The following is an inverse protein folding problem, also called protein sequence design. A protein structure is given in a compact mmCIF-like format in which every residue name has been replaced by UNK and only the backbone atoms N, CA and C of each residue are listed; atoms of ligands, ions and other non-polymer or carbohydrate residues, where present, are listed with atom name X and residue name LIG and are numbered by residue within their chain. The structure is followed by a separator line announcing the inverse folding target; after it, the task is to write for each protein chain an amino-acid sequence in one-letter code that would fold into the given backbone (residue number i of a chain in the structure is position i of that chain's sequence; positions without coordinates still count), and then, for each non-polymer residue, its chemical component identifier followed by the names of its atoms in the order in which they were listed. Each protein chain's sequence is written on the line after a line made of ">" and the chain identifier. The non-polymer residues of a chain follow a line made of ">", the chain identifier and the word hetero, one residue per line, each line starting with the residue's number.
data_IF_393338577856
#
_entry.id   IF_393338577856
#
_cell.length_a   1.000
_cell.length_b   1.000
_cell.length_c   1.000
_cell.angle_alpha   90.00
_cell.angle_beta   90.00
_cell.angle_gamma   90.00
#
_symmetry.space_group_name_H-M   'P 1'
#
loop_
_entity.id
_entity.type
_entity.pdbx_description
1 polymer ?
#
# COMPACT_ATOMS: atom_id res chain seq x y z
N UNK A 1 31.27 -41.41 3.49
CA UNK A 1 31.30 -40.09 4.22
C UNK A 1 31.14 -39.31 2.96
N UNK A 2 29.84 -38.80 2.62
CA UNK A 2 29.30 -38.40 1.85
C UNK A 2 28.66 -36.75 1.96
N UNK A 3 29.63 -35.65 2.12
CA UNK A 3 28.86 -34.46 2.32
C UNK A 3 27.88 -33.84 1.45
N UNK A 4 26.45 -33.37 1.23
CA UNK A 4 25.66 -33.21 0.40
C UNK A 4 26.05 -31.75 0.53
N UNK A 5 26.76 -31.12 -0.49
CA UNK A 5 26.72 -29.52 -0.41
C UNK A 5 25.78 -29.02 -1.90
N UNK A 6 24.78 -28.07 -1.39
CA UNK A 6 24.48 -26.80 -1.89
C UNK A 6 24.27 -26.94 -3.57
N UNK A 7 23.16 -27.40 -3.39
CA UNK A 7 22.52 -26.54 -4.79
C UNK A 7 21.04 -26.25 -5.36
N UNK A 8 20.76 -25.27 -3.87
CA UNK A 8 19.88 -24.66 -4.05
C UNK A 8 19.57 -23.40 -4.02
N UNK A 9 20.43 -22.92 -4.42
CA UNK A 9 20.85 -21.45 -4.09
C UNK A 9 21.41 -20.51 -5.55
N UNK A 10 21.60 -21.18 -6.96
CA UNK A 10 22.10 -20.62 -8.26
C UNK A 10 21.01 -19.88 -9.22
N UNK A 11 19.89 -20.67 -8.66
CA UNK A 11 18.42 -21.04 -9.96
C UNK A 11 17.88 -19.45 -9.55
N UNK A 12 17.56 -18.83 -8.69
CA UNK A 12 16.86 -17.34 -8.50
C UNK A 12 17.44 -16.12 -8.55
N UNK A 13 18.93 -16.14 -8.77
CA UNK A 13 19.37 -14.80 -9.11
C UNK A 13 19.48 -14.71 -11.08
N UNK A 14 18.84 -15.64 -11.80
CA UNK A 14 19.23 -15.33 -13.03
C UNK A 14 17.58 -15.26 -13.44
N UNK A 15 16.27 -15.81 -12.75
CA UNK A 15 14.68 -15.33 -13.16
C UNK A 15 14.47 -13.78 -13.17
N UNK A 16 14.03 -12.74 -13.88
CA UNK A 16 13.19 -11.66 -13.21
C UNK A 16 14.08 -10.54 -14.39
N UNK A 17 12.94 -9.41 -13.98
CA UNK A 17 13.49 -8.32 -14.77
C UNK A 17 14.69 -7.45 -14.02
N UNK A 18 15.51 -6.69 -14.14
CA UNK A 18 16.37 -5.80 -13.65
C UNK A 18 16.14 -4.53 -14.61
N UNK A 19 15.88 -3.96 -13.27
CA UNK A 19 15.67 -2.46 -13.53
C UNK A 19 16.57 -1.50 -14.52
N UNK A 20 16.75 -1.17 -14.99
CA UNK A 20 17.41 -0.33 -16.53
C UNK A 20 17.28 0.99 -16.35
N UNK A 21 17.53 2.12 -15.47
CA UNK A 21 17.49 3.57 -15.90
C UNK A 21 17.40 3.77 -17.42
N UNK A 22 16.60 4.28 -18.47
CA UNK A 22 16.18 4.40 -19.53
C UNK A 22 17.49 5.62 -20.27
N UNK A 23 18.65 5.03 -20.43
CA UNK A 23 20.01 5.72 -21.27
C UNK A 23 19.98 5.98 -22.25
N UNK A 24 19.79 6.72 -22.88
CA UNK A 24 19.49 7.43 -24.76
C UNK A 24 20.57 6.35 -25.38
N UNK A 25 20.49 5.64 -26.51
CA UNK A 25 21.59 4.89 -27.05
C UNK A 25 21.51 5.88 -28.49
N UNK A 26 20.81 6.22 -29.36
CA UNK A 26 20.92 7.10 -30.48
C UNK A 26 20.09 8.27 -30.71
N UNK A 27 20.52 9.41 -30.94
CA UNK A 27 19.60 10.54 -31.34
C UNK A 27 18.34 11.37 -30.40
N UNK A 28 17.85 11.01 -29.03
CA UNK A 28 17.32 11.90 -28.42
C UNK A 28 17.79 11.63 -26.81
N UNK A 29 18.16 12.27 -26.21
CA UNK A 29 17.95 12.24 -24.93
C UNK A 29 17.16 12.34 -24.01
N UNK A 30 16.37 11.08 -23.37
CA UNK A 30 15.88 10.81 -22.61
C UNK A 30 16.37 11.16 -21.35
N UNK A 31 16.70 11.93 -20.62
CA UNK A 31 17.61 12.28 -19.17
C UNK A 31 16.42 12.39 -18.58
N UNK A 32 15.75 11.35 -17.73
CA UNK A 32 15.36 10.99 -16.58
C UNK A 32 16.32 11.42 -15.72
N UNK A 33 16.06 12.42 -14.50
CA UNK A 33 16.78 12.28 -13.52
C UNK A 33 15.84 12.42 -12.05
N UNK A 34 15.91 11.24 -11.09
CA UNK A 34 15.09 11.56 -10.10
C UNK A 34 15.22 13.43 -9.18
N UNK A 35 16.53 13.45 -9.04
CA UNK A 35 16.76 15.06 -9.01
C UNK A 35 15.27 15.67 -8.65
N UNK A 36 15.10 16.66 -9.35
CA UNK A 36 14.07 17.39 -10.20
C UNK A 36 12.51 17.18 -9.67
N UNK A 37 12.41 15.53 -9.41
CA UNK A 37 10.84 15.44 -9.10
C UNK A 37 11.09 15.87 -7.51
N UNK A 38 11.98 15.12 -7.02
CA UNK A 38 12.05 15.50 -5.29
C UNK A 38 12.21 16.67 -5.15
N UNK A 39 13.17 17.27 -5.90
CA UNK A 39 13.08 18.82 -5.48
C UNK A 39 11.45 19.61 -5.59
N UNK A 40 11.28 19.18 -6.61
CA UNK A 40 9.72 20.21 -6.93
C UNK A 40 9.07 19.91 -5.74
N UNK A 41 8.90 18.17 -5.41
CA UNK A 41 7.92 17.86 -4.15
C UNK A 41 8.72 18.58 -2.92
N UNK A 42 10.04 18.87 -2.75
CA UNK A 42 10.46 19.41 -1.49
C UNK A 42 9.34 20.83 -1.52
N UNK A 43 10.19 21.80 -2.24
CA UNK A 43 9.47 23.00 -2.63
C UNK A 43 7.97 23.09 -2.20
N UNK A 44 7.07 22.04 -3.09
CA UNK A 44 5.66 21.87 -2.67
C UNK A 44 5.32 22.12 -1.26
N UNK A 45 6.36 20.95 -0.32
CA UNK A 45 6.29 20.22 0.89
C UNK A 45 6.43 22.07 1.93
N UNK A 46 7.12 22.70 1.36
CA UNK A 46 8.12 23.60 2.85
C UNK A 46 7.55 24.74 1.87
N UNK A 47 7.17 25.12 1.24
CA UNK A 47 7.33 26.55 0.44
C UNK A 47 6.08 26.99 -0.93
N UNK A 48 5.09 25.57 -0.13
CA UNK A 48 3.43 25.69 -0.69
C UNK A 48 3.17 26.20 -2.33
N UNK A 49 4.22 25.55 -3.04
CA UNK A 49 4.25 25.61 -4.70
C UNK A 49 3.68 24.65 -5.05
N UNK A 50 2.41 24.98 -5.88
CA UNK A 50 1.73 24.36 -6.72
C UNK A 50 2.78 23.56 -7.70
N UNK A 51 2.47 22.26 -8.13
CA UNK A 51 3.11 21.54 -9.16
C UNK A 51 2.62 20.90 -10.27
N UNK A 52 2.57 20.20 -11.30
CA UNK A 52 2.20 19.57 -12.26
C UNK A 52 2.88 18.29 -12.61
N UNK A 53 3.21 17.47 -11.36
CA UNK A 53 3.74 16.47 -11.22
C UNK A 53 3.24 15.28 -11.91
N UNK A 54 2.41 14.99 -11.88
CA UNK A 54 1.57 14.15 -12.52
C UNK A 54 1.60 14.08 -14.01
N UNK A 55 1.55 15.52 -14.79
CA UNK A 55 2.07 15.60 -16.23
C UNK A 55 3.13 15.03 -16.53
N UNK A 56 3.90 15.14 -15.98
CA UNK A 56 5.48 15.33 -15.83
C UNK A 56 6.03 13.94 -16.42
N UNK A 57 5.07 12.70 -15.35
CA UNK A 57 5.22 11.66 -15.39
C UNK A 57 4.47 11.19 -16.74
N UNK A 58 3.52 11.27 -16.95
CA UNK A 58 2.92 10.77 -18.19
C UNK A 58 3.66 10.71 -19.22
N UNK A 59 4.85 12.47 -19.48
CA UNK A 59 5.51 12.82 -20.87
C UNK A 59 6.65 12.17 -20.77
N UNK A 60 6.99 11.57 -19.31
CA UNK A 60 8.25 10.36 -19.70
C UNK A 60 7.90 9.24 -19.98
N UNK A 61 6.86 8.48 -20.02
CA UNK A 61 6.12 7.42 -20.28
C UNK A 61 5.63 7.21 -22.02
N UNK A 62 5.86 8.68 -22.45
CA UNK A 62 5.27 8.94 -23.90
C UNK A 62 6.40 8.90 -24.68
N UNK A 63 7.66 10.50 -24.10
CA UNK A 63 8.93 9.85 -25.13
C UNK A 63 9.28 8.65 -24.69
N UNK A 64 9.27 7.83 -23.54
CA UNK A 64 9.81 6.47 -23.56
C UNK A 64 9.76 5.72 -24.61
N UNK A 65 7.92 5.37 -25.08
CA UNK A 65 7.40 4.62 -25.63
C UNK A 65 8.00 5.54 -27.49
N UNK A 66 8.11 6.68 -27.54
CA UNK A 66 8.35 7.46 -28.89
C UNK A 66 9.98 7.30 -29.08
N UNK A 67 10.56 7.08 -28.82
CA UNK A 67 12.25 6.41 -28.41
C UNK A 67 12.10 5.12 -29.02
N UNK A 68 11.54 3.99 -28.69
CA UNK A 68 11.69 3.04 -29.23
C UNK A 68 12.51 2.32 -28.33
N UNK A 69 12.55 2.19 -26.56
CA UNK A 69 13.49 2.39 -25.73
C UNK A 69 11.65 1.54 -24.69
N UNK A 70 10.69 2.21 -25.24
CA UNK A 70 9.41 1.52 -24.45
C UNK A 70 9.11 0.17 -24.65
N UNK A 71 10.14 -0.47 -25.95
CA UNK A 71 9.64 -2.02 -25.81
C UNK A 71 10.72 -3.27 -25.00
N UNK A 72 11.30 -2.53 -24.29
CA UNK A 72 12.44 -2.87 -23.85
C UNK A 72 11.74 -3.27 -21.73
N UNK A 73 11.84 -4.31 -21.41
CA UNK A 73 11.03 -4.80 -20.64
C UNK A 73 11.74 -3.90 -18.88
N UNK A 74 13.21 -3.85 -18.69
CA UNK A 74 13.66 -2.97 -18.00
C UNK A 74 13.48 -1.98 -17.69
N UNK A 75 13.43 -0.87 -19.12
CA UNK A 75 13.18 0.14 -19.13
C UNK A 75 11.96 0.93 -18.48
N UNK A 76 10.62 -0.12 -19.07
CA UNK A 76 9.46 -0.16 -18.68
C UNK A 76 9.49 -0.37 -17.40
N UNK A 77 9.86 -1.35 -16.96
CA UNK A 77 9.72 -1.37 -15.35
C UNK A 77 10.04 -0.31 -14.18
N UNK A 78 11.33 0.35 -14.68
CA UNK A 78 11.97 1.39 -13.98
C UNK A 78 11.03 2.64 -13.99
N UNK A 79 10.38 3.13 -15.42
CA UNK A 79 9.27 3.68 -15.31
C UNK A 79 8.29 4.13 -14.71
N UNK A 80 7.38 2.55 -14.61
CA UNK A 80 6.37 2.06 -13.77
C UNK A 80 7.18 2.61 -12.02
N UNK A 81 7.72 1.86 -11.59
CA UNK A 81 8.36 1.83 -10.29
C UNK A 81 8.35 3.32 -10.00
N UNK A 82 9.63 3.72 -10.40
CA UNK A 82 10.17 5.42 -9.96
C UNK A 82 8.77 6.26 -10.26
N UNK A 83 7.76 6.16 -11.36
CA UNK A 83 6.59 6.64 -11.06
C UNK A 83 5.45 6.63 -10.05
N UNK A 84 5.66 5.66 -10.04
CA UNK A 84 4.48 4.93 -8.56
C UNK A 84 5.49 5.26 -7.06
N UNK A 85 6.41 5.27 -6.82
CA UNK A 85 7.44 5.97 -6.04
C UNK A 85 7.07 7.01 -5.71
N UNK A 86 7.47 8.39 -6.72
CA UNK A 86 7.07 9.73 -6.88
C UNK A 86 6.06 9.92 -6.70
N UNK A 87 4.99 9.08 -7.19
CA UNK A 87 3.48 9.38 -7.02
C UNK A 87 3.08 9.33 -5.50
N UNK A 88 3.64 8.43 -5.01
CA UNK A 88 3.05 7.72 -3.54
C UNK A 88 3.89 8.52 -2.36
N UNK A 89 5.53 9.14 -2.71
CA UNK A 89 6.00 10.19 -1.96
C UNK A 89 5.07 11.55 -1.64
N UNK A 90 4.62 12.46 -3.35
CA UNK A 90 3.78 12.79 -3.51
C UNK A 90 2.92 13.01 -2.71
N UNK A 91 1.76 11.81 -2.93
CA UNK A 91 0.75 11.65 -2.04
C UNK A 91 0.57 11.81 -0.53
N UNK A 92 1.74 11.19 0.27
CA UNK A 92 2.61 11.17 1.51
C UNK A 92 2.67 12.57 2.02
N UNK A 93 3.79 13.68 1.29
CA UNK A 93 4.13 15.10 1.43
C UNK A 93 2.48 15.97 1.45
N UNK A 94 1.54 15.58 0.67
CA UNK A 94 0.38 16.31 0.15
C UNK A 94 -0.65 16.63 1.16
N UNK A 95 -0.47 14.87 2.11
CA UNK A 95 -1.56 14.45 3.47
C UNK A 95 -0.64 15.11 4.49
N UNK A 96 0.47 15.75 4.49
CA UNK A 96 1.04 16.15 6.11
C UNK A 96 1.79 17.36 5.77
N UNK A 97 1.11 18.62 4.98
CA UNK A 97 1.92 20.04 4.79
C UNK A 97 1.74 20.25 6.60
N UNK A 98 1.20 19.83 7.70
CA UNK A 98 1.08 20.43 8.79
C UNK A 98 2.95 19.84 9.48
N UNK A 99 3.07 18.61 9.16
CA UNK A 99 4.67 18.17 9.44
C UNK A 99 5.66 18.94 8.87
N UNK A 100 5.70 19.93 7.91
CA UNK A 100 6.96 20.66 7.66
C UNK A 100 6.73 21.94 7.99
N UNK A 101 6.07 22.57 8.55
CA UNK A 101 5.78 23.82 9.17
C UNK A 101 6.19 24.52 9.83
N UNK A 102 6.89 23.35 11.07
CA UNK A 102 7.35 23.26 12.93
C UNK A 102 8.40 23.71 13.00
N UNK A 103 9.20 24.24 12.10
CA UNK A 103 11.15 24.42 11.32
C UNK A 103 11.59 25.48 10.93
N UNK A 104 12.81 25.94 11.02
CA UNK A 104 13.17 26.79 9.83
C UNK A 104 13.00 25.86 8.29
N UNK A 105 12.44 26.95 7.05
CA UNK A 105 12.59 26.41 5.84
C UNK A 105 13.56 26.44 5.28
N UNK A 106 13.97 25.18 4.93
CA UNK A 106 15.42 24.81 4.18
C UNK A 106 15.34 26.13 3.06
N UNK A 107 16.47 26.22 2.72
CA UNK A 107 17.00 27.05 2.05
C UNK A 107 17.24 26.38 0.55
N UNK A 108 17.13 26.91 -0.56
CA UNK A 108 17.04 26.33 -2.04
C UNK A 108 18.37 25.37 -2.55
N UNK A 109 19.49 25.79 -1.41
CA UNK A 109 21.03 25.07 -1.79
C UNK A 109 20.66 23.56 -0.85
N UNK A 110 20.22 23.63 0.06
CA UNK A 110 19.76 22.40 1.45
C UNK A 110 18.91 21.69 0.65
N UNK A 111 17.83 22.35 0.16
CA UNK A 111 17.36 21.51 -0.87
C UNK A 111 17.46 20.60 -1.76
N UNK A 112 18.62 21.14 -2.33
CA UNK A 112 19.25 20.50 -3.52
C UNK A 112 20.33 19.55 -3.07
N UNK A 113 20.78 20.01 -1.90
CA UNK A 113 21.65 18.27 -1.20
C UNK A 113 20.76 17.57 -0.76
N UNK A 114 19.47 17.87 0.10
CA UNK A 114 18.80 16.48 0.82
C UNK A 114 18.12 15.66 -0.41
N UNK A 115 17.87 16.40 -1.71
CA UNK A 115 17.19 15.90 -3.02
C UNK A 115 18.41 15.16 -3.65
N UNK A 116 19.37 15.56 -3.60
CA UNK A 116 20.93 14.58 -4.02
C UNK A 116 21.49 13.32 -3.53
N UNK A 117 21.15 13.66 -2.31
CA UNK A 117 21.38 12.26 -1.10
C UNK A 117 20.14 11.18 -1.17
N UNK A 118 18.88 11.75 -2.01
CA UNK A 118 17.29 11.07 -1.67
C UNK A 118 18.10 10.42 -3.02
N UNK A 119 18.14 10.74 -4.48
CA UNK A 119 18.77 10.52 -5.37
C UNK A 119 19.73 9.79 -5.74
N UNK A 120 21.02 9.61 -4.85
CA UNK A 120 21.93 9.11 -4.65
C UNK A 120 21.78 7.25 -4.24
N UNK A 121 20.59 7.57 -3.01
CA UNK A 121 20.17 6.37 -2.23
C UNK A 121 19.69 5.56 -3.35
N UNK A 122 18.67 6.07 -4.38
CA UNK A 122 17.48 5.48 -5.19
C UNK A 122 18.40 4.88 -6.56
N UNK A 123 19.58 5.45 -6.83
CA UNK A 123 20.35 5.22 -8.08
C UNK A 123 21.50 3.83 -7.86
N UNK A 124 21.02 4.15 -6.26
CA UNK A 124 22.06 2.58 -5.83
C UNK A 124 21.77 1.42 -5.73
N UNK A 125 20.44 1.53 -5.76
CA UNK A 125 19.74 -0.15 -5.56
C UNK A 125 19.63 -0.70 -6.56
N UNK A 126 19.90 -2.02 -6.77
CA UNK A 126 19.50 -2.85 -8.14
C UNK A 126 18.35 -3.46 -7.91
N UNK A 127 17.20 -2.84 -7.99
CA UNK A 127 16.24 -3.15 -8.26
C UNK A 127 15.50 -4.39 -9.48
N UNK A 128 14.96 -5.87 -9.11
CA UNK A 128 15.19 -6.98 -9.96
C UNK A 128 13.41 -6.77 -9.34
N UNK A 129 12.64 -7.16 -10.37
CA UNK A 129 11.23 -7.17 -10.36
C UNK A 129 11.01 -8.93 -10.91
N UNK A 130 10.30 -10.16 -10.18
CA UNK A 130 9.88 -11.40 -10.45
C UNK A 130 8.29 -11.33 -10.67
N UNK A 131 7.95 -13.08 -10.99
CA UNK A 131 6.52 -12.71 -11.25
C UNK A 131 5.50 -12.75 -10.63
N UNK A 132 6.00 -13.17 -9.08
CA UNK A 132 4.63 -12.39 -8.19
C UNK A 132 4.89 -11.15 -7.68
N UNK A 133 5.40 -10.24 -8.38
CA UNK A 133 5.65 -8.68 -8.72
C UNK A 133 4.11 -8.28 -8.70
N UNK A 134 3.82 -8.66 -9.85
CA UNK A 134 2.22 -7.63 -10.12
C UNK A 134 1.44 -7.89 -9.03
N UNK A 135 1.66 -9.34 -8.27
CA UNK A 135 0.45 -9.75 -7.31
C UNK A 135 0.55 -9.02 -6.10
N UNK A 136 1.91 -8.74 -5.68
CA UNK A 136 2.26 -8.55 -4.25
C UNK A 136 3.40 -7.14 -4.52
N UNK A 137 2.94 -6.12 -5.24
CA UNK A 137 4.03 -5.54 -5.43
C UNK A 137 4.54 -4.37 -4.29
N UNK A 138 3.69 -4.81 -2.99
CA UNK A 138 4.17 -4.19 -1.35
C UNK A 138 5.12 -5.47 -0.96
N UNK A 139 5.53 -6.45 -1.46
CA UNK A 139 6.96 -7.27 -1.37
C UNK A 139 8.12 -6.90 -2.03
N UNK A 140 7.97 -6.14 -2.61
CA UNK A 140 9.56 -5.87 -3.30
C UNK A 140 10.65 -5.22 -2.37
N UNK A 141 11.22 -6.05 -2.14
CA UNK A 141 12.13 -5.59 -1.48
C UNK A 141 13.19 -4.20 -1.63
N UNK A 142 13.28 -3.83 -2.50
CA UNK A 142 13.32 -2.37 -2.57
C UNK A 142 13.06 -1.37 -2.12
N UNK A 143 11.53 -1.51 -1.44
CA UNK A 143 10.94 -0.47 -0.50
C UNK A 143 11.34 -0.19 1.15
N UNK A 144 11.73 -2.24 1.50
CA UNK A 144 12.36 -1.71 3.06
C UNK A 144 13.63 -0.72 2.78
N UNK A 145 14.43 -0.76 1.58
CA UNK A 145 15.45 0.07 1.45
C UNK A 145 14.91 1.48 1.66
N UNK A 146 14.46 2.02 0.45
CA UNK A 146 14.10 3.15 0.17
C UNK A 146 13.04 3.76 1.37
N UNK A 147 12.23 3.40 2.15
CA UNK A 147 12.05 4.21 3.68
C UNK A 147 12.69 4.29 4.32
N UNK A 148 13.83 3.88 4.87
CA UNK A 148 14.28 5.03 6.09
C UNK A 148 15.39 5.54 5.00
N UNK A 149 14.97 5.81 3.57
CA UNK A 149 15.93 6.92 2.74
C UNK A 149 15.04 8.05 2.85
N UNK A 150 13.67 8.03 2.16
CA UNK A 150 12.82 8.78 2.48
C UNK A 150 12.20 9.58 4.08
N UNK A 151 12.14 8.54 4.75
CA UNK A 151 12.18 9.33 6.71
C UNK A 151 13.42 10.21 6.07
N UNK A 152 14.30 9.91 6.33
CA UNK A 152 15.65 10.70 6.14
C UNK A 152 15.40 12.30 5.27
N UNK A 153 14.81 11.97 4.32
CA UNK A 153 14.35 13.03 3.51
C UNK A 153 13.75 13.89 3.57
N UNK A 154 12.15 13.30 4.75
CA UNK A 154 11.49 13.84 5.13
C UNK A 154 11.72 14.82 6.38
N UNK A 155 12.81 14.19 7.04
CA UNK A 155 13.39 14.80 7.91
C UNK A 155 14.33 15.99 7.62
N UNK A 156 14.89 16.01 6.62
CA UNK A 156 15.79 17.07 6.26
C UNK A 156 14.72 17.94 5.49
N UNK A 157 13.46 18.10 4.87
CA UNK A 157 12.23 18.89 5.00
C UNK A 157 12.15 19.40 5.95
N UNK A 158 12.07 19.40 6.77
CA UNK A 158 11.98 19.84 8.57
C UNK A 158 10.78 18.99 9.33
N UNK A 159 10.57 17.54 8.99
CA UNK A 159 9.57 16.73 9.58
C UNK A 159 9.92 15.96 10.99
N UNK A 160 9.70 16.03 11.81
CA UNK A 160 10.20 15.32 13.29
C UNK A 160 10.70 14.31 13.19
N UNK A 161 11.55 13.63 13.81
CA UNK A 161 12.26 12.28 13.28
C UNK A 161 10.84 10.84 13.21
N UNK A 162 10.27 11.08 14.58
CA UNK A 162 9.26 10.49 15.03
C UNK A 162 8.09 10.31 13.68
N UNK A 163 7.51 11.50 13.57
CA UNK A 163 6.68 11.68 12.64
C UNK A 163 7.48 11.17 10.90
N UNK A 164 8.16 11.68 10.63
CA UNK A 164 8.54 11.85 9.31
C UNK A 164 9.00 9.96 9.03
N UNK A 165 9.26 8.73 10.37
CA UNK A 165 9.51 7.40 10.35
C UNK A 165 8.04 7.03 9.91
N UNK A 166 6.90 7.98 10.38
CA UNK A 166 5.62 7.32 10.92
C UNK A 166 5.16 7.67 9.00
N UNK A 167 5.36 8.49 8.47
CA UNK A 167 4.96 8.64 7.34
C UNK A 167 5.94 7.90 6.29
N UNK A 168 7.40 7.73 6.44
CA UNK A 168 7.76 6.45 5.57
C UNK A 168 7.43 5.21 5.80
N UNK A 169 6.70 4.82 6.71
CA UNK A 169 6.18 3.70 7.02
C UNK A 169 4.79 3.19 6.88
N UNK A 170 4.27 4.28 5.88
CA UNK A 170 3.61 3.94 5.19
C UNK A 170 3.28 3.85 3.63
N UNK A 171 4.57 3.57 3.08
CA UNK A 171 5.09 3.91 1.48
C UNK A 171 4.56 2.54 1.23
N UNK A 172 4.78 1.31 1.29
CA UNK A 172 4.43 0.14 1.82
C UNK A 172 2.68 -0.31 1.28
N UNK A 173 2.13 0.52 1.46
CA UNK A 173 1.13 0.64 1.85
C UNK A 173 0.13 1.08 0.84
N UNK A 174 0.84 2.11 0.62
CA UNK A 174 0.01 3.05 -0.70
C UNK A 174 1.22 3.02 -2.26
N UNK A 175 2.37 2.53 -1.54
CA UNK A 175 2.74 1.99 -3.21
C UNK A 175 2.13 1.04 -4.59
N UNK A 176 1.48 0.06 -3.88
CA UNK A 176 1.08 -0.96 -5.02
C UNK A 176 -0.33 -0.11 -5.52
N UNK A 177 -1.20 1.14 -4.99
CA UNK A 177 -2.04 1.51 -5.55
C UNK A 177 -1.80 2.73 -6.32
N UNK A 178 -0.08 3.16 -6.19
CA UNK A 178 -0.29 4.22 -7.16
C UNK A 178 0.74 3.71 -8.40
N UNK A 179 1.24 2.27 -8.02
CA UNK A 179 1.42 0.93 -9.14
C UNK A 179 0.53 0.98 -9.95
N UNK A 180 -0.71 0.51 -9.39
CA UNK A 180 -1.67 0.31 -10.43
C UNK A 180 -2.49 1.63 -10.86
N UNK A 181 -2.64 2.41 -10.49
CA UNK A 181 -2.80 3.66 -11.16
C UNK A 181 -2.30 4.61 -12.43
N UNK A 182 -0.91 4.05 -12.27
CA UNK A 182 -0.09 4.38 -12.95
C UNK A 182 0.11 3.67 -14.56
N UNK A 183 -0.41 2.22 -14.02
CA UNK A 183 -0.49 1.26 -15.06
C UNK A 183 -1.58 1.63 -15.64
N UNK A 184 -3.26 1.38 -14.90
CA UNK A 184 -4.01 2.12 -15.77
C UNK A 184 -4.26 3.23 -16.57
N UNK A 185 -3.06 4.52 -16.68
CA UNK A 185 -3.28 5.09 -17.15
C UNK A 185 -2.25 5.09 -18.70
N UNK A 186 -1.49 4.01 -19.02
CA UNK A 186 -1.44 3.75 -20.04
C UNK A 186 -0.77 2.09 -20.71
N UNK A 187 -1.87 1.57 -20.04
CA UNK A 187 -2.04 0.21 -20.05
C UNK A 187 -1.35 -0.90 -20.88
N UNK A 188 -1.12 -0.55 -22.40
CA UNK A 188 -0.56 -0.46 -23.34
C UNK A 188 1.33 -1.07 -23.54
N UNK A 189 1.75 0.28 -22.82
CA UNK A 189 2.76 0.94 -22.42
C UNK A 189 3.59 -0.46 -21.36
N UNK A 190 2.60 -0.59 -20.43
CA UNK A 190 2.86 -1.19 -19.56
C UNK A 190 2.98 -3.04 -19.96
N UNK A 191 1.86 -3.78 -21.26
CA UNK A 191 1.80 -4.88 -21.21
C UNK A 191 2.90 -5.30 -21.42
N UNK A 192 4.36 -4.90 -21.82
CA UNK A 192 5.48 -5.60 -22.20
C UNK A 192 5.96 -6.25 -20.85
N UNK A 193 5.47 -5.93 -19.57
CA UNK A 193 6.07 -6.24 -18.49
C UNK A 193 5.71 -7.93 -18.38
N UNK A 194 3.63 -7.58 -18.37
CA UNK A 194 3.06 -8.83 -18.80
C UNK A 194 3.53 -9.99 -19.22
N UNK A 195 4.20 -9.76 -20.28
CA UNK A 195 5.05 -10.32 -21.58
C UNK A 195 6.14 -11.25 -20.66
N UNK A 196 7.15 -10.55 -20.33
CA UNK A 196 8.36 -10.55 -20.06
C UNK A 196 8.65 -11.12 -18.24
N UNK A 197 6.90 -11.19 -17.40
CA UNK A 197 7.08 -11.84 -16.49
C UNK A 197 6.58 -13.37 -16.58
N UNK A 198 5.87 -13.59 -17.99
CA UNK A 198 4.81 -14.41 -18.38
C UNK A 198 5.23 -15.92 -17.48
N UNK A 199 4.71 -16.53 -16.61
CA UNK A 199 4.46 -17.50 -16.64
C UNK A 199 2.95 -18.66 -17.27
N UNK A 200 3.37 -19.80 -17.57
CA UNK A 200 2.43 -20.14 -18.54
C UNK A 200 1.16 -20.13 -17.94
N UNK A 201 0.90 -19.49 -16.60
CA UNK A 201 -0.66 -18.98 -16.24
C UNK A 201 -0.81 -17.76 -15.53
N UNK A 202 -0.24 -17.30 -15.49
CA UNK A 202 -0.15 -15.22 -15.81
C UNK A 202 -1.28 -14.63 -16.30
N UNK A 203 -2.23 -14.90 -16.93
CA UNK A 203 -3.10 -13.92 -17.49
C UNK A 203 -3.92 -13.38 -16.04
N UNK A 204 -3.76 -12.50 -15.66
CA UNK A 204 -4.44 -11.52 -15.24
C UNK A 204 -5.53 -10.76 -15.78
N UNK A 205 -6.72 -11.17 -15.95
CA UNK A 205 -7.62 -10.73 -16.83
C UNK A 205 -7.81 -9.47 -15.85
N UNK A 206 -8.41 -8.65 -16.96
CA UNK A 206 -9.09 -6.96 -16.25
C UNK A 206 -9.60 -6.84 -14.84
N UNK A 207 -10.25 -7.58 -14.74
CA UNK A 207 -11.40 -8.46 -13.94
C UNK A 207 -10.21 -8.74 -12.45
N UNK A 208 -9.44 -9.61 -12.66
CA UNK A 208 -8.46 -9.55 -11.68
C UNK A 208 -7.39 -8.36 -11.23
N UNK A 209 -7.22 -7.75 -12.24
CA UNK A 209 -6.57 -6.82 -11.63
C UNK A 209 -7.02 -5.69 -11.07
N UNK A 210 -8.22 -5.09 -11.31
CA UNK A 210 -9.52 -4.44 -10.36
C UNK A 210 -9.31 -5.01 -9.01
N UNK A 211 -9.45 -5.81 -9.06
CA UNK A 211 -9.79 -6.95 -7.62
C UNK A 211 -8.19 -6.45 -6.42
N UNK A 212 -7.25 -6.71 -7.43
CA UNK A 212 -5.74 -6.07 -6.95
C UNK A 212 -5.79 -4.52 -6.49
N UNK A 213 -6.00 -3.58 -7.42
CA UNK A 213 -6.33 -2.40 -7.11
C UNK A 213 -7.61 -1.84 -6.09
N UNK A 214 -8.26 -2.17 -5.79
CA UNK A 214 -9.48 -1.98 -5.08
C UNK A 214 -9.07 -3.01 -3.83
N UNK A 215 -8.12 -3.86 -3.31
CA UNK A 215 -7.39 -4.27 -2.39
C UNK A 215 -6.19 -3.30 -2.48
N UNK A 216 -5.67 -2.66 -3.01
CA UNK A 216 -4.38 -1.79 -2.82
C UNK A 216 -5.32 -0.51 -2.34
N UNK A 217 -6.37 -0.19 -2.61
CA UNK A 217 -6.76 0.85 -2.00
C UNK A 217 -7.60 1.01 -0.88
N UNK A 218 -8.28 -0.40 -0.42
CA UNK A 218 -8.84 -0.59 1.19
C UNK A 218 -7.71 -0.36 1.90
N UNK A 219 -6.09 -1.31 1.45
CA UNK A 219 -5.17 -1.19 2.28
C UNK A 219 -4.80 0.20 2.90
N UNK A 220 -4.54 0.71 1.56
CA UNK A 220 -4.02 2.65 1.66
C UNK A 220 -4.86 3.05 2.64
N UNK A 221 -6.52 2.83 2.43
CA UNK A 221 -7.45 3.80 3.34
C UNK A 221 -6.81 3.52 4.61
N UNK A 222 -7.23 2.48 5.14
CA UNK A 222 -6.65 2.05 6.58
C UNK A 222 -5.13 2.56 6.64
N UNK A 223 -4.00 2.84 6.15
CA UNK A 223 -3.18 4.04 6.33
C UNK A 223 -3.43 5.15 6.08
N UNK A 224 -4.23 6.17 5.71
CA UNK A 224 -4.86 7.66 5.59
C UNK A 224 -4.12 8.28 7.15
N UNK A 225 -4.12 9.08 7.03
CA UNK A 225 -3.43 9.88 8.51
C UNK A 225 -5.05 9.90 9.08
N UNK A 226 -4.89 9.73 10.56
CA UNK A 226 -5.69 10.42 11.46
C UNK A 226 -5.13 11.51 12.05
N UNK A 227 -6.57 11.96 11.91
CA UNK A 227 -6.54 13.35 12.71
C UNK A 227 -5.51 14.57 11.88
N UNK A 228 -4.29 15.00 12.85
CA UNK A 228 -3.32 15.53 12.84
C UNK A 228 -2.15 14.56 13.23
N UNK A 229 -2.29 13.46 12.98
CA UNK A 229 -1.22 12.30 13.40
C UNK A 229 -0.32 11.67 11.81
N UNK A 230 0.57 11.33 12.09
CA UNK A 230 1.53 11.07 10.90
C UNK A 230 1.15 9.38 10.62
N UNK A 231 0.64 8.93 11.16
CA UNK A 231 0.30 7.32 11.33
C UNK A 231 -1.13 7.35 10.71
N UNK A 232 -1.47 6.29 10.62
CA UNK A 232 -3.07 5.77 9.77
C UNK A 232 -3.78 4.96 10.78
N UNK A 233 -5.30 4.33 10.81
CA UNK A 233 -5.94 3.53 11.52
C UNK A 233 -5.17 2.30 12.22
N UNK A 234 -4.55 1.35 10.93
CA UNK A 234 -3.79 0.39 10.63
C UNK A 234 -2.73 0.28 12.08
N UNK A 235 -1.95 1.18 12.61
CA UNK A 235 -1.04 1.03 13.29
C UNK A 235 -2.09 1.70 15.34
N UNK A 236 -2.60 1.98 15.38
CA UNK A 236 -3.42 2.07 16.08
C UNK A 236 -5.05 1.23 16.68
N UNK A 237 -4.99 0.71 15.97
CA UNK A 237 -6.61 -0.07 15.92
C UNK A 237 -6.23 -1.36 16.88
N UNK A 238 -7.24 -1.19 17.73
CA UNK A 238 -7.49 -2.92 19.05
C UNK A 238 -9.00 -3.45 18.65
N UNK A 239 -9.05 -4.80 18.06
CA UNK A 239 -10.12 -5.64 17.56
C UNK A 239 -10.89 -5.46 18.62
N UNK A 240 -12.25 -5.06 18.34
CA UNK A 240 -13.63 -4.94 19.09
C UNK A 240 -13.62 -6.17 19.32
N UNK A 241 -14.40 -6.18 20.94
CA UNK A 241 -15.27 -6.86 21.90
C UNK A 241 -16.80 -6.63 21.45
N UNK A 242 -17.62 -7.31 21.12
CA UNK A 242 -18.93 -7.02 20.53
C UNK A 242 -19.77 -8.13 21.62
N UNK A 243 -21.02 -8.03 21.59
CA UNK A 243 -21.76 -9.38 21.80
C UNK A 243 -23.16 -9.32 20.82
N UNK A 244 -23.83 -10.72 21.17
CA UNK A 244 -25.10 -10.88 20.73
C UNK A 244 -25.91 -11.45 22.12
N UNK A 245 -27.25 -11.11 21.70
CA UNK A 245 -28.10 -11.78 22.79
C UNK A 245 -29.03 -13.49 21.97
N UNK A 246 -28.54 -14.79 22.96
CA UNK A 246 -28.97 -15.88 22.82
C UNK A 246 -30.36 -16.09 23.57
N UNK A 247 -31.50 -16.67 23.55
CA UNK A 247 -31.97 -17.23 24.52
C UNK A 247 -31.78 -18.58 25.22
N UNK A 248 -31.50 -18.31 26.37
CA UNK A 248 -31.51 -19.67 27.43
C UNK A 248 -32.83 -20.49 28.03
N UNK A 249 -33.04 -21.60 27.97
CA UNK A 249 -33.74 -22.01 28.84
C UNK A 249 -33.80 -22.19 30.20
N UNK A 250 -34.56 -21.56 31.07
CA UNK A 250 -33.63 -21.34 32.42
C UNK A 250 -34.94 -22.48 33.64
N UNK A 251 -34.27 -23.22 34.26
CA UNK A 251 -35.23 -23.87 35.02
C UNK A 251 -35.94 -23.08 35.66
N UNK A 252 -37.80 -23.80 36.44
CA UNK A 252 -38.15 -23.23 37.23
C UNK A 252 -37.70 -22.49 38.60
N UNK A 253 -36.53 -23.39 38.83
CA UNK A 253 -35.97 -22.98 40.15
C UNK A 253 -34.60 -22.46 40.00
N UNK A 254 -33.74 -21.71 39.05
CA UNK A 254 -33.08 -20.58 39.00
C UNK A 254 -33.56 -19.31 38.48
N UNK A 255 -35.40 -19.26 38.36
CA UNK A 255 -35.31 -17.79 37.69
C UNK A 255 -35.49 -16.47 38.49
N UNK A 256 -34.51 -15.59 37.81
CA UNK A 256 -34.24 -14.20 38.04
C UNK A 256 -35.99 -13.63 38.12
N UNK A 257 -36.27 -12.61 38.73
CA UNK A 257 -37.09 -11.87 39.01
C UNK A 257 -37.10 -11.20 37.46
N UNK A 258 -36.36 -10.80 36.55
CA UNK A 258 -36.82 -10.14 35.21
C UNK A 258 -36.70 -11.31 34.14
N UNK A 259 -37.41 -12.41 34.26
CA UNK A 259 -37.13 -13.43 33.22
C UNK A 259 -39.09 -12.85 33.07
N UNK A 260 -38.71 -13.04 31.42
CA UNK A 260 -39.98 -12.78 30.61
C UNK A 260 -41.17 -13.77 31.44
N UNK A 261 -42.13 -13.50 32.37
CA UNK A 261 -42.97 -14.58 32.59
C UNK A 261 -44.05 -15.32 32.15
N UNK A 262 -43.83 -14.53 30.68
CA UNK A 262 -45.39 -15.68 30.03
C UNK A 262 -43.76 -16.60 28.40
N UNK A 263 -43.00 -16.84 28.41
CA UNK A 263 -42.11 -17.67 27.87
C UNK A 263 -40.84 -18.23 28.82
N UNK A 264 -40.47 -17.84 30.09
CA UNK A 264 -39.47 -18.72 30.63
C UNK A 264 -38.18 -18.18 29.87
N UNK A 265 -37.71 -17.91 29.50
CA UNK A 265 -36.46 -17.41 28.22
C UNK A 265 -35.55 -16.14 29.27
N UNK A 266 -34.19 -16.46 29.20
CA UNK A 266 -33.79 -15.34 30.01
C UNK A 266 -32.71 -15.30 28.72
N UNK A 267 -32.33 -13.87 28.42
CA UNK A 267 -31.24 -13.46 27.61
C UNK A 267 -30.52 -13.48 28.05
N UNK A 268 -29.59 -14.13 27.68
CA UNK A 268 -27.84 -14.01 28.01
C UNK A 268 -27.29 -12.96 26.91
N UNK A 269 -26.15 -12.75 27.32
CA UNK A 269 -25.29 -11.39 26.70
C UNK A 269 -24.04 -12.64 26.34
N UNK A 270 -23.51 -12.95 25.00
CA UNK A 270 -22.77 -13.34 24.74
C UNK A 270 -21.66 -12.64 24.07
N UNK A 271 -20.76 -12.66 24.74
CA UNK A 271 -19.47 -11.57 24.20
C UNK A 271 -18.23 -12.54 23.00
N UNK A 272 -17.95 -11.53 22.24
CA UNK A 272 -16.78 -12.31 21.05
C UNK A 272 -16.31 -11.41 20.62
N UNK A 273 -15.39 -11.85 20.23
CA UNK A 273 -14.33 -10.99 19.20
C UNK A 273 -15.17 -10.87 17.97
N UNK A 274 -14.89 -9.40 17.57
CA UNK A 274 -15.73 -9.49 16.65
C UNK A 274 -15.75 -9.55 15.05
N UNK A 275 -14.15 -9.15 14.93
CA UNK A 275 -13.64 -10.44 13.67
C UNK A 275 -13.47 -11.05 13.30
N UNK A 276 -12.99 -12.28 14.52
CA UNK A 276 -13.21 -13.32 14.78
C UNK A 276 -14.90 -13.94 14.11
N UNK A 277 -15.87 -13.80 14.59
CA UNK A 277 -16.78 -13.85 14.64
C UNK A 277 -17.32 -13.35 13.30
N UNK A 278 -17.10 -12.71 12.82
CA UNK A 278 -17.72 -12.06 11.46
C UNK A 278 -16.69 -12.97 10.33
N UNK A 279 -15.70 -13.15 10.48
CA UNK A 279 -15.35 -14.02 9.47
C UNK A 279 -15.67 -15.61 9.85
N UNK A 280 -15.61 -15.71 10.88
CA UNK A 280 -16.29 -17.46 11.01
C UNK A 280 -17.60 -17.41 10.25
N UNK A 281 -18.80 -16.80 10.72
CA UNK A 281 -20.00 -16.30 9.59
C UNK A 281 -19.75 -16.46 8.33
N UNK A 282 -18.80 -15.10 7.81
CA UNK A 282 -18.81 -15.30 6.19
C UNK A 282 -18.00 -16.43 5.86
N UNK A 283 -17.09 -17.59 6.31
CA UNK A 283 -16.83 -18.72 6.18
C UNK A 283 -17.80 -19.72 5.81
N UNK A 284 -18.96 -19.91 6.88
CA UNK A 284 -20.03 -20.64 7.18
C UNK A 284 -21.11 -20.14 6.44
N UNK A 285 -21.25 -20.43 5.36
CA UNK A 285 -22.60 -19.85 4.36
C UNK A 285 -23.98 -20.59 5.00
N UNK A 286 -24.97 -19.83 5.45
CA UNK A 286 -26.13 -19.86 5.90
C UNK A 286 -27.46 -19.41 4.69
N UNK A 287 -28.36 -20.24 4.47
CA UNK A 287 -29.51 -19.16 3.55
C UNK A 287 -30.22 -18.43 4.95
N UNK A 288 -30.12 -19.13 6.41
CA UNK A 288 -31.43 -18.61 7.22
C UNK A 288 -30.30 -16.98 8.16
N UNK A 289 -28.97 -17.22 7.79
CA UNK A 289 -28.35 -16.33 8.59
C UNK A 289 -27.38 -15.20 7.44
N UNK A 290 -27.98 -14.72 6.67
CA UNK A 290 -26.89 -13.95 5.82
C UNK A 290 -27.33 -12.15 5.51
N UNK A 291 -27.40 -12.00 6.74
CA UNK A 291 -27.26 -10.17 7.29
C UNK A 291 -26.76 -10.32 8.49
N UNK A 292 -26.04 -9.06 8.97
CA UNK A 292 -25.61 -9.41 10.47
C UNK A 292 -25.62 -7.79 9.95
N UNK A 293 -26.13 -7.20 11.69
CA UNK A 293 -25.98 -5.65 11.85
C UNK A 293 -24.94 -5.18 12.87
N UNK A 294 -23.71 -4.74 12.89
CA UNK A 294 -23.40 -4.14 13.67
C UNK A 294 -23.73 -2.78 14.29
N UNK A 295 -24.14 -2.89 15.49
CA UNK A 295 -24.82 -1.77 16.11
C UNK A 295 -23.87 -1.25 17.40
N UNK A 296 -23.91 -0.22 17.81
CA UNK A 296 -23.19 0.79 18.74
C UNK A 296 -23.29 2.03 19.29
N UNK A 297 -23.44 2.81 20.33
CA UNK A 297 -23.17 4.18 20.30
C UNK A 297 -22.12 4.99 19.44
N UNK A 298 -22.54 6.13 19.15
CA UNK A 298 -21.31 7.43 18.87
C UNK A 298 -20.08 6.59 19.17
N UNK A 299 -19.05 6.83 18.34
CA UNK A 299 -17.55 6.60 19.34
C UNK A 299 -17.14 4.89 19.56
N UNK A 300 -17.99 4.21 19.22
CA UNK A 300 -17.75 3.18 20.20
C UNK A 300 -16.94 2.12 18.33
N UNK A 301 -16.36 3.11 17.31
CA UNK A 301 -15.30 2.53 16.54
C UNK A 301 -16.03 1.44 15.23
N UNK A 302 -17.29 1.59 15.33
CA UNK A 302 -17.78 0.72 14.27
C UNK A 302 -17.15 1.07 12.60
N UNK A 303 -17.10 2.88 12.54
CA UNK A 303 -16.45 2.51 11.53
C UNK A 303 -15.24 2.52 11.23
N UNK A 304 -14.43 2.56 12.09
CA UNK A 304 -13.15 1.78 12.22
C UNK A 304 -13.07 0.08 12.08
N UNK A 305 -14.00 -0.21 12.67
CA UNK A 305 -13.92 -2.06 12.42
C UNK A 305 -14.57 -1.98 10.96
N UNK A 306 -15.12 -1.51 10.22
CA UNK A 306 -15.45 -1.64 9.41
C UNK A 306 -14.29 -1.59 7.99
N UNK A 307 -13.36 -0.26 8.26
CA UNK A 307 -12.51 -0.50 7.50
C UNK A 307 -11.60 -1.43 7.56
N UNK A 308 -10.93 -1.91 8.64
CA UNK A 308 -10.00 -2.75 9.09
C UNK A 308 -10.98 -3.73 8.66
N UNK A 309 -12.19 -4.53 9.05
CA UNK A 309 -12.75 -5.43 8.51
C UNK A 309 -12.56 -5.80 6.91
N UNK A 310 -12.56 -4.72 6.22
CA UNK A 310 -13.10 -4.76 4.63
C UNK A 310 -11.56 -5.19 4.42
N UNK A 311 -10.52 -4.93 4.70
CA UNK A 311 -8.88 -4.83 4.70
C UNK A 311 -8.76 -6.63 4.99
N UNK A 312 -8.74 -7.04 6.08
CA UNK A 312 -8.70 -8.39 6.88
C UNK A 312 -9.85 -9.78 5.87
N UNK A 313 -10.89 -9.01 5.24
CA UNK A 313 -12.02 -10.25 4.96
C UNK A 313 -11.25 -10.51 3.49
N UNK A 314 -10.45 -9.62 2.52
CA UNK A 314 -10.02 -9.76 1.59
C UNK A 314 -8.53 -10.39 1.21
N UNK A 315 -8.07 -9.81 2.13
CA UNK A 315 -6.52 -11.11 2.84
C UNK A 315 -6.60 -12.23 3.03
N UNK A 316 -7.53 -12.84 3.71
CA UNK A 316 -8.59 -14.21 3.89
C UNK A 316 -8.98 -14.56 2.73
N UNK A 317 -9.48 -14.53 1.88
CA UNK A 317 -9.72 -14.67 0.58
C UNK A 317 -9.05 -14.83 -0.73
N UNK A 318 -7.17 -14.52 -0.49
CA UNK A 318 -6.40 -15.06 -1.48
C UNK A 318 -5.75 -16.30 -0.68
N UNK A 319 -5.99 -17.03 0.46
CA UNK A 319 -6.28 -18.36 0.47
C UNK A 319 -6.98 -19.66 0.64
N UNK A 320 -8.08 -19.61 -0.52
CA UNK A 320 -8.98 -19.80 -1.03
C UNK A 320 -9.31 -20.47 -3.01
N UNK A 321 -8.07 -20.41 -3.12
CA UNK A 321 -8.55 -21.26 -4.94
C UNK A 321 -7.59 -22.35 -4.87
#
# INVERSE_FOLDING_TARGET
>A
MNTPGTDHNISEEKTGILLEKPVSLLFREIKIQPKPFFLALAKAAVKGVALKLDDALVEIGDALAASGLGEEPGHVAWTLIYGALVRTTMELVRDAPDLFSQGETPTDNELKTICADLEKGLLAAKIRIHADFLEHPEKLAFLDTFQPILSQWLQGLGSPPMQARALANRLPHKFPLALHEQWGQAPEHYAVLEKALETPFTRADQQARQWLQYHAWLRAETHTRMFAEAFGLASVYVPLCAYYEEDIQVGPEDRPGDADLQTGKEKKRKVVELHTELVRWMANYNPKDTVRVVSGGPGSGKSSFAKMFAVAATEKRLFRF
#
